data_IF_504566804437
#
_entry.id   IF_504566804437
#
_cell.length_a   1.000
_cell.length_b   1.000
_cell.length_c   1.000
_cell.angle_alpha   90.00
_cell.angle_beta   90.00
_cell.angle_gamma   90.00
#
_symmetry.space_group_name_H-M   'P 1'
#
loop_
_entity.id
_entity.type
_entity.pdbx_description
1 polymer ?
#
# COMPACT_ATOMS: atom_id res chain seq x y z
N UNK A 1 20.00 -23.66 6.84
CA UNK A 1 20.25 -23.41 5.73
C UNK A 1 20.30 -21.82 5.76
N UNK A 2 21.11 -21.47 5.41
CA UNK A 2 21.58 -19.94 4.76
C UNK A 2 20.78 -19.10 3.72
N UNK A 3 19.71 -18.64 3.74
CA UNK A 3 18.93 -17.62 2.97
C UNK A 3 19.13 -16.37 3.09
N UNK A 4 18.21 -15.28 2.01
CA UNK A 4 18.48 -14.35 2.03
C UNK A 4 16.85 -13.68 2.46
N UNK A 5 16.84 -12.54 2.87
CA UNK A 5 16.20 -11.80 3.65
C UNK A 5 15.36 -10.79 2.42
N UNK A 6 13.96 -10.89 1.87
CA UNK A 6 13.62 -10.25 0.60
C UNK A 6 12.40 -9.67 1.10
N UNK A 7 11.82 -8.39 1.59
CA UNK A 7 10.57 -7.86 1.85
C UNK A 7 10.04 -8.64 3.44
N UNK A 8 11.10 -9.16 4.30
CA UNK A 8 11.03 -9.52 5.40
C UNK A 8 10.56 -10.95 5.67
N UNK A 9 10.87 -11.94 4.10
CA UNK A 9 10.55 -12.86 4.74
C UNK A 9 11.92 -13.82 4.31
N UNK A 10 12.34 -15.11 4.59
CA UNK A 10 13.25 -15.77 4.51
C UNK A 10 12.99 -16.79 3.41
N UNK A 11 13.67 -16.04 1.80
CA UNK A 11 14.20 -16.84 0.58
C UNK A 11 15.45 -17.88 0.27
N UNK A 12 15.50 -18.84 -0.55
CA UNK A 12 16.30 -19.29 -1.04
C UNK A 12 16.67 -19.41 -2.33
N UNK A 13 17.62 -19.16 -2.80
CA UNK A 13 18.10 -18.49 -4.18
C UNK A 13 18.80 -20.06 -4.77
N UNK A 14 18.34 -20.68 -5.51
CA UNK A 14 18.05 -22.69 -5.89
C UNK A 14 18.43 -22.45 -7.42
N UNK A 15 20.00 -22.75 -7.81
CA UNK A 15 20.41 -23.16 -8.92
C UNK A 15 19.63 -24.51 -9.66
N UNK A 16 19.06 -24.37 -10.75
CA UNK A 16 18.11 -24.95 -11.21
C UNK A 16 19.23 -25.47 -12.61
N UNK A 17 18.94 -26.77 -12.91
CA UNK A 17 20.02 -27.35 -14.41
C UNK A 17 19.60 -26.75 -15.32
N UNK A 18 20.76 -26.51 -16.45
CA UNK A 18 20.53 -25.49 -17.42
C UNK A 18 21.10 -24.10 -16.99
N UNK A 19 21.79 -23.66 -16.18
CA UNK A 19 21.99 -22.30 -15.50
C UNK A 19 21.18 -21.16 -15.22
N UNK A 20 19.94 -21.53 -14.77
CA UNK A 20 18.53 -20.91 -14.47
C UNK A 20 18.61 -20.57 -12.71
N UNK A 21 18.88 -19.33 -12.32
CA UNK A 21 17.90 -19.54 -11.33
C UNK A 21 16.88 -19.28 -10.16
N UNK A 22 16.59 -19.72 -9.75
CA UNK A 22 15.17 -19.43 -8.80
C UNK A 22 15.34 -18.79 -7.60
N UNK A 23 14.52 -17.72 -7.00
CA UNK A 23 14.13 -17.45 -5.85
C UNK A 23 13.01 -18.20 -5.73
N UNK A 24 13.01 -18.84 -4.28
CA UNK A 24 11.65 -19.31 -3.83
C UNK A 24 12.04 -18.96 -2.47
N UNK A 25 10.62 -18.90 -1.85
CA UNK A 25 10.04 -18.16 -0.32
C UNK A 25 9.84 -19.60 0.45
N UNK A 26 10.74 -19.44 1.65
CA UNK A 26 10.79 -20.61 2.70
C UNK A 26 9.54 -21.26 3.09
N UNK A 27 8.52 -19.86 3.53
CA UNK A 27 7.31 -20.41 4.15
C UNK A 27 6.24 -20.82 2.69
N UNK A 28 6.66 -20.77 1.33
CA UNK A 28 5.49 -21.21 0.29
C UNK A 28 5.91 -22.26 0.36
N UNK A 29 7.54 -23.01 0.19
CA UNK A 29 7.58 -24.36 0.21
C UNK A 29 7.19 -24.76 1.29
N UNK A 30 7.28 -24.64 2.69
CA UNK A 30 7.02 -25.59 3.71
C UNK A 30 5.48 -25.83 3.19
N UNK A 31 4.85 -24.50 3.13
CA UNK A 31 3.20 -24.90 3.04
C UNK A 31 3.05 -25.90 1.83
N UNK A 32 3.98 -25.98 0.89
CA UNK A 32 3.04 -26.81 -0.51
C UNK A 32 3.68 -28.29 0.19
N UNK A 33 4.59 -28.63 0.71
CA UNK A 33 4.34 -30.12 1.30
C UNK A 33 4.18 -30.38 2.68
N UNK A 34 3.60 -29.27 3.30
CA UNK A 34 3.44 -29.57 5.01
C UNK A 34 1.82 -29.38 5.20
N UNK A 35 1.32 -28.67 3.89
CA UNK A 35 -0.20 -28.02 4.07
C UNK A 35 -1.08 -28.52 3.12
N UNK A 36 -1.92 -29.08 3.03
CA UNK A 36 -2.85 -29.35 2.19
C UNK A 36 -3.78 -27.80 1.79
N UNK A 37 -3.79 -28.00 0.60
CA UNK A 37 -4.28 -26.46 -0.31
C UNK A 37 -5.85 -26.87 -0.42
N UNK A 38 -7.01 -25.59 0.88
CA UNK A 38 -8.09 -26.31 0.91
C UNK A 38 -8.89 -26.16 -0.87
N UNK A 39 -8.76 -25.45 -1.34
CA UNK A 39 -9.00 -24.81 -2.38
C UNK A 39 -7.85 -23.97 -3.76
N UNK A 40 -9.02 -23.79 -4.82
CA UNK A 40 -7.92 -23.11 -6.08
C UNK A 40 -7.66 -21.59 -5.53
N UNK A 41 -9.02 -21.14 -5.00
CA UNK A 41 -8.91 -19.77 -4.38
C UNK A 41 -7.66 -19.38 -3.13
N UNK A 42 -7.26 -20.35 -2.57
CA UNK A 42 -6.37 -19.90 -1.37
C UNK A 42 -4.90 -19.98 -2.16
N UNK A 43 -4.43 -19.09 -3.05
CA UNK A 43 -2.79 -19.01 -3.29
C UNK A 43 -2.33 -18.16 -2.81
N UNK A 44 -2.58 -17.74 -1.59
CA UNK A 44 -1.84 -16.68 -0.46
C UNK A 44 -1.36 -18.02 0.85
N UNK A 45 -0.04 -17.64 0.87
CA UNK A 45 0.53 -17.59 2.30
C UNK A 45 0.69 -17.08 3.30
N UNK A 46 0.03 -17.48 4.16
CA UNK A 46 -0.12 -16.58 5.95
C UNK A 46 0.97 -17.03 6.89
N UNK A 47 1.55 -16.10 7.90
CA UNK A 47 2.03 -16.46 8.83
C UNK A 47 1.16 -16.15 10.31
N UNK A 48 0.51 -17.00 10.69
CA UNK A 48 -0.78 -16.76 11.68
C UNK A 48 -0.30 -15.89 12.97
N UNK A 49 0.84 -15.84 13.62
CA UNK A 49 1.75 -15.17 14.50
C UNK A 49 2.20 -13.92 13.51
N UNK A 50 2.14 -13.63 12.59
CA UNK A 50 2.85 -12.34 11.90
C UNK A 50 4.13 -12.10 11.58
N UNK A 51 5.14 -13.35 12.31
CA UNK A 51 6.04 -13.16 12.00
C UNK A 51 6.83 -13.79 10.98
N UNK A 52 7.10 -13.45 9.89
CA UNK A 52 7.67 -13.87 8.44
C UNK A 52 8.99 -14.86 8.84
N UNK A 53 9.50 -14.93 9.79
CA UNK A 53 10.33 -15.48 10.39
C UNK A 53 10.12 -16.85 10.39
N UNK A 54 9.22 -17.05 11.28
CA UNK A 54 8.83 -18.22 11.63
C UNK A 54 7.60 -19.41 10.87
N UNK A 55 8.91 -20.14 9.91
CA UNK A 55 8.43 -20.78 9.26
C UNK A 55 7.93 -22.35 9.25
N UNK A 56 7.40 -22.06 10.73
CA UNK A 56 7.03 -23.73 11.31
C UNK A 56 5.73 -24.04 9.99
N UNK A 57 5.62 -25.05 10.14
CA UNK A 57 4.31 -25.24 9.21
C UNK A 57 2.75 -25.11 9.97
N UNK A 58 2.95 -25.18 11.29
CA UNK A 58 1.45 -25.15 11.61
C UNK A 58 1.20 -23.35 12.21
N UNK A 59 2.24 -22.79 11.96
CA UNK A 59 2.40 -21.33 11.95
C UNK A 59 2.15 -20.81 10.93
N UNK A 60 1.55 -21.63 9.58
CA UNK A 60 1.31 -21.34 8.11
C UNK A 60 0.15 -21.55 7.82
N UNK A 61 -0.51 -21.09 6.93
CA UNK A 61 -1.71 -21.33 6.59
C UNK A 61 -2.17 -21.13 5.43
N UNK A 62 -2.87 -21.50 4.68
CA UNK A 62 -3.51 -21.35 2.76
C UNK A 62 -4.73 -20.22 3.08
N UNK A 63 -4.86 -19.08 2.38
CA UNK A 63 -5.76 -18.33 2.81
C UNK A 63 -6.00 -17.46 1.30
N UNK A 64 -6.85 -17.11 1.05
CA UNK A 64 -7.34 -16.49 -0.44
C UNK A 64 -7.27 -14.92 -0.27
N UNK A 65 -7.67 -14.23 -1.02
CA UNK A 65 -7.10 -12.62 -1.16
C UNK A 65 -7.56 -11.93 -0.10
N UNK A 66 -9.12 -12.46 0.25
CA UNK A 66 -9.83 -11.87 1.38
C UNK A 66 -9.46 -11.87 3.29
N UNK A 67 -9.07 -13.20 3.09
CA UNK A 67 -8.46 -13.79 4.06
C UNK A 67 -7.34 -13.18 4.64
N UNK A 68 -6.12 -12.88 3.60
CA UNK A 68 -5.08 -12.50 3.67
C UNK A 68 -5.10 -10.92 3.96
N UNK A 69 -5.95 -10.00 3.53
CA UNK A 69 -6.34 -8.59 3.60
C UNK A 69 -6.86 -8.84 5.11
N UNK A 70 -7.75 -9.47 5.56
CA UNK A 70 -8.42 -9.04 6.99
C UNK A 70 -7.64 -9.85 7.85
N UNK A 71 -6.53 -10.89 7.54
CA UNK A 71 -5.00 -11.26 8.31
C UNK A 71 -4.41 -10.17 8.68
N UNK A 72 -3.99 -9.53 7.68
CA UNK A 72 -3.17 -8.22 7.58
C UNK A 72 -3.51 -6.80 8.52
N UNK A 73 -4.84 -6.40 8.42
CA UNK A 73 -5.68 -5.80 9.36
C UNK A 73 -5.56 -5.71 10.09
N UNK A 74 -5.92 -6.93 11.09
CA UNK A 74 -4.95 -7.27 12.42
C UNK A 74 -3.81 -7.69 12.72
N UNK A 75 -3.00 -7.06 12.20
CA UNK A 75 -1.68 -6.49 12.37
C UNK A 75 -1.58 -6.05 13.19
N UNK A 76 -1.33 -6.11 14.57
CA UNK A 76 -0.92 -5.12 15.43
C UNK A 76 0.52 -4.09 14.57
N UNK A 77 1.70 -4.37 14.03
CA UNK A 77 2.67 -3.69 13.50
C UNK A 77 2.17 -3.00 12.69
N UNK A 78 1.04 -3.26 11.98
CA UNK A 78 0.51 -2.30 10.93
C UNK A 78 -0.46 -1.14 11.09
N UNK A 79 -0.93 -1.97 12.04
CA UNK A 79 -2.51 -0.96 13.01
C UNK A 79 -1.85 0.18 13.59
N UNK A 80 -0.45 -0.16 14.55
CA UNK A 80 0.17 0.91 15.64
C UNK A 80 1.13 1.73 14.47
N UNK A 81 1.32 1.38 13.09
CA UNK A 81 2.26 2.40 12.39
C UNK A 81 1.04 3.73 12.08
N UNK A 82 1.69 4.39 12.46
CA UNK A 82 1.08 6.14 12.62
C UNK A 82 1.57 6.34 10.55
N UNK A 83 0.09 5.93 10.09
CA UNK A 83 0.42 6.59 8.60
C UNK A 83 1.07 7.57 8.59
N UNK A 84 2.11 8.06 7.95
CA UNK A 84 2.32 9.73 8.00
C UNK A 84 1.81 10.40 6.97
N UNK A 85 0.54 11.42 7.66
CA UNK A 85 -0.55 12.28 7.68
C UNK A 85 -0.09 12.84 6.30
N UNK A 86 1.53 13.36 5.90
CA UNK A 86 2.07 14.15 5.20
C UNK A 86 3.68 13.98 5.05
N UNK A 87 3.81 13.59 4.06
CA UNK A 87 5.37 13.20 3.54
C UNK A 87 4.95 14.42 2.78
N UNK A 88 6.73 14.96 2.92
CA UNK A 88 7.41 16.41 2.25
C UNK A 88 6.66 16.68 0.80
N UNK A 89 6.99 15.42 0.12
CA UNK A 89 6.23 15.66 -1.25
C UNK A 89 4.99 15.86 -1.81
N UNK A 90 3.80 16.28 -1.06
CA UNK A 90 2.61 16.37 -0.95
C UNK A 90 2.66 17.77 -2.09
N UNK A 91 2.11 17.64 -3.27
CA UNK A 91 2.04 18.92 -4.36
C UNK A 91 1.30 19.83 -3.41
N UNK A 92 -0.39 19.83 -3.01
CA UNK A 92 -0.79 20.75 -2.32
C UNK A 92 -0.79 20.58 -0.59
N UNK A 93 -0.68 21.52 0.01
CA UNK A 93 -0.79 22.05 1.24
C UNK A 93 -1.94 22.48 1.65
N UNK A 94 -2.55 22.37 2.88
CA UNK A 94 -3.58 23.55 3.18
C UNK A 94 -3.58 25.21 3.20
N UNK A 95 -2.40 25.63 3.06
CA UNK A 95 -2.55 26.72 2.71
C UNK A 95 -2.14 27.14 1.14
N UNK A 96 -1.69 26.34 -0.33
CA UNK A 96 -2.13 26.44 -1.61
C UNK A 96 -3.60 26.49 -1.57
N UNK A 97 -4.37 25.26 -1.22
CA UNK A 97 -5.39 24.89 -1.29
C UNK A 97 -6.66 26.40 -0.39
N UNK A 98 -6.30 26.86 0.20
CA UNK A 98 -6.85 28.37 0.48
C UNK A 98 -6.47 29.32 -0.80
N UNK A 99 -5.05 29.37 -0.74
CA UNK A 99 -5.40 30.07 -2.45
C UNK A 99 -5.77 29.41 -3.28
N UNK A 100 -5.92 28.69 -3.42
CA UNK A 100 -7.10 27.86 -4.99
C UNK A 100 -8.34 27.94 -4.49
N UNK A 101 -8.93 28.17 -3.41
CA UNK A 101 -9.97 28.51 -2.87
C UNK A 101 -10.08 29.88 -3.36
N UNK A 102 -9.41 31.06 -2.72
CA UNK A 102 -9.24 32.06 -3.15
C UNK A 102 -9.40 32.57 -4.38
N UNK A 103 -8.62 31.84 -5.17
CA UNK A 103 -8.79 32.25 -6.59
C UNK A 103 -9.79 32.07 -7.38
N UNK A 104 -10.63 30.64 -6.98
CA UNK A 104 -11.96 30.36 -7.58
C UNK A 104 -12.81 31.10 -7.04
N UNK A 105 -12.64 31.66 -6.01
CA UNK A 105 -13.83 33.20 -6.23
C UNK A 105 -13.39 34.62 -6.90
N UNK A 106 -12.82 34.73 -7.22
CA UNK A 106 -12.19 35.53 -8.63
C UNK A 106 -13.00 34.90 -9.50
N UNK A 107 -13.76 35.78 -10.37
CA UNK A 107 -14.05 35.79 -11.92
C UNK A 107 -13.07 35.41 -13.16
N UNK A 108 -12.03 36.28 -12.68
CA UNK A 108 -11.02 36.83 -13.50
C UNK A 108 -9.90 35.48 -13.66
N UNK A 109 -9.93 34.70 -13.22
CA UNK A 109 -9.36 33.62 -13.63
C UNK A 109 -9.59 32.11 -13.93
N UNK A 110 -9.04 32.08 -15.38
CA UNK A 110 -9.36 30.88 -16.15
C UNK A 110 -9.17 29.38 -15.46
N UNK A 111 -9.73 28.44 -14.99
CA UNK A 111 -9.57 27.34 -14.48
C UNK A 111 -8.43 26.54 -14.66
N UNK A 112 -7.99 26.18 -15.89
CA UNK A 112 -7.08 25.58 -16.49
C UNK A 112 -5.44 26.20 -16.75
N UNK A 113 -5.41 28.00 -16.14
CA UNK A 113 -4.41 28.83 -15.56
C UNK A 113 -4.32 28.31 -14.19
N UNK A 114 -5.06 28.04 -13.01
CA UNK A 114 -5.05 27.74 -12.24
C UNK A 114 -4.49 26.40 -11.88
N UNK A 115 -4.90 25.49 -12.04
CA UNK A 115 -4.48 24.32 -12.43
C UNK A 115 -2.48 24.32 -12.72
N UNK A 116 -2.63 24.95 -13.74
CA UNK A 116 -1.16 24.86 -14.01
C UNK A 116 -0.39 25.67 -13.43
N UNK A 117 -0.44 26.52 -12.44
CA UNK A 117 0.19 27.33 -11.41
C UNK A 117 0.70 26.41 -10.29
N UNK A 118 -0.56 25.98 -9.69
CA UNK A 118 -0.33 24.68 -9.23
C UNK A 118 0.56 23.55 -9.30
N UNK A 119 0.25 22.87 -10.12
CA UNK A 119 1.13 22.18 -10.75
C UNK A 119 -0.31 20.72 -10.48
N UNK A 120 -1.23 20.98 -10.81
CA UNK A 120 -2.48 19.98 -10.60
C UNK A 120 -3.30 19.89 -11.59
N UNK A 121 -3.64 18.63 -11.83
CA UNK A 121 -4.86 18.54 -12.82
C UNK A 121 -5.96 18.84 -12.59
N UNK A 122 -6.50 19.76 -13.96
CA UNK A 122 -7.76 20.59 -13.89
C UNK A 122 -9.02 19.67 -13.60
N UNK A 123 -9.16 18.02 -13.32
CA UNK A 123 -10.00 17.60 -12.47
C UNK A 123 -9.70 17.39 -10.91
N UNK A 124 -8.27 17.30 -10.49
CA UNK A 124 -8.44 17.56 -9.03
C UNK A 124 -8.68 19.25 -8.84
N UNK A 125 -8.83 20.44 -9.52
CA UNK A 125 -8.77 21.30 -9.09
C UNK A 125 -10.87 21.26 -9.26
N UNK A 126 -11.03 20.67 -9.88
CA UNK A 126 -13.14 20.73 -9.96
C UNK A 126 -12.90 20.03 -8.58
N UNK A 127 -12.66 19.14 -8.07
CA UNK A 127 -12.50 18.24 -6.68
C UNK A 127 -12.71 18.95 -5.90
N UNK A 128 -11.66 20.06 -5.71
CA UNK A 128 -11.35 20.94 -4.60
C UNK A 128 -12.65 21.68 -4.71
N UNK A 129 -13.21 22.01 -5.99
CA UNK A 129 -14.10 23.52 -6.37
C UNK A 129 -15.28 22.75 -5.68
N UNK A 130 -15.67 21.63 -6.11
CA UNK A 130 -16.77 20.68 -5.71
C UNK A 130 -16.66 20.34 -3.97
N UNK A 131 -15.33 20.24 -3.54
CA UNK A 131 -15.54 20.31 -2.00
C UNK A 131 -15.51 18.95 -2.14
N UNK A 132 -15.64 17.93 -3.22
CA UNK A 132 -15.41 16.55 -2.82
C UNK A 132 -13.61 16.34 -1.72
N UNK A 133 -12.60 17.14 -2.13
CA UNK A 133 -11.97 16.99 -1.86
C UNK A 133 -11.00 18.56 -0.97
N UNK A 134 -10.83 18.32 0.27
CA UNK A 134 -10.27 19.19 1.05
C UNK A 134 -11.62 20.00 1.87
N UNK A 135 -12.63 19.63 1.79
CA UNK A 135 -13.79 20.05 2.48
C UNK A 135 -13.39 20.70 4.11
N UNK A 136 -12.51 19.95 4.71
CA UNK A 136 -11.78 20.39 5.94
C UNK A 136 -11.09 21.76 5.46
N UNK A 137 -10.93 22.39 4.62
CA UNK A 137 -10.35 23.73 4.47
C UNK A 137 -11.43 24.48 4.01
N UNK A 138 -11.69 25.38 5.21
CA UNK A 138 -11.79 26.48 4.76
C UNK A 138 -11.63 27.91 4.47
N UNK A 139 -12.21 28.92 4.08
CA UNK A 139 -11.74 29.89 3.89
C UNK A 139 -12.21 30.80 5.15
N UNK A 140 -11.29 31.25 5.74
CA UNK A 140 -11.48 32.25 7.05
C UNK A 140 -12.48 33.67 6.16
N UNK A 141 -13.11 34.45 6.94
CA UNK A 141 -13.85 35.61 5.84
C UNK A 141 -12.90 36.71 5.97
#
# INVERSE_FOLDING_TARGET
IKGSVIQGYKSLNIRLPGSRTANRYVHKLVAEFFLTRPSDEHRFVIHVDFDKLNNFYENLKWATREEMHEHNRQNPTLREKVVPRRTKNYKLTESKVIMIKKMLKSDKNRLKMIAKQFGITHTQLNRIRSGENWKHVKLEE
#
